data_IF_631271255851
#
_entry.id   IF_631271255851
#
_cell.length_a   1.000
_cell.length_b   1.000
_cell.length_c   1.000
_cell.angle_alpha   90.00
_cell.angle_beta   90.00
_cell.angle_gamma   90.00
#
_symmetry.space_group_name_H-M   'P 1'
#
loop_
_entity.id
_entity.type
_entity.pdbx_description
1 polymer ?
#
# COMPACT_ATOMS: atom_id res chain seq x y z
N UNK A 1 -12.35 5.44 -12.45
CA UNK A 1 -11.98 4.05 -13.67
C UNK A 1 -11.28 4.34 -14.25
N UNK A 2 -11.32 5.24 -15.38
CA UNK A 2 -10.15 5.39 -16.22
C UNK A 2 -8.59 5.52 -15.66
N UNK A 3 -8.70 6.64 -15.02
CA UNK A 3 -7.97 7.05 -13.81
C UNK A 3 -6.70 5.82 -13.26
N UNK A 4 -7.27 5.12 -13.02
CA UNK A 4 -6.71 3.77 -12.56
C UNK A 4 -6.14 2.58 -13.28
N UNK A 5 -6.98 2.78 -14.51
CA UNK A 5 -6.50 1.84 -15.62
C UNK A 5 -5.44 2.47 -16.14
N UNK A 6 -5.46 3.92 -16.66
CA UNK A 6 -4.23 4.47 -17.29
C UNK A 6 -2.77 4.38 -16.39
N UNK A 7 -2.93 4.12 -14.97
CA UNK A 7 -2.12 4.87 -13.88
C UNK A 7 -1.51 2.95 -14.16
N UNK A 8 -1.86 1.50 -13.92
CA UNK A 8 -1.46 0.85 -14.20
C UNK A 8 -0.35 0.71 -15.26
N UNK A 9 -0.58 1.15 -16.35
CA UNK A 9 0.41 0.65 -17.04
C UNK A 9 1.81 1.99 -16.91
N UNK A 10 1.19 2.77 -16.34
CA UNK A 10 2.49 4.03 -16.10
C UNK A 10 3.23 3.69 -15.12
N UNK A 11 2.44 2.81 -14.17
CA UNK A 11 3.54 2.18 -12.89
C UNK A 11 4.92 1.03 -13.26
N UNK A 12 3.49 0.50 -14.20
CA UNK A 12 4.47 -0.79 -14.55
C UNK A 12 5.54 0.11 -15.58
N UNK A 13 6.01 0.87 -16.63
CA UNK A 13 6.41 1.66 -16.80
C UNK A 13 7.97 2.02 -15.97
N UNK A 14 7.19 3.25 -15.21
CA UNK A 14 7.69 3.19 -14.13
C UNK A 14 8.98 2.23 -13.45
N UNK A 15 8.06 1.08 -12.99
CA UNK A 15 9.04 0.24 -11.85
C UNK A 15 9.99 -0.43 -13.62
N UNK A 16 9.84 -0.70 -14.99
CA UNK A 16 10.96 -0.79 -15.76
C UNK A 16 11.67 -0.05 -15.88
N UNK A 17 11.32 1.56 -16.19
CA UNK A 17 12.49 2.90 -16.34
C UNK A 17 13.60 2.82 -15.17
N UNK A 18 13.02 2.35 -13.94
CA UNK A 18 14.11 2.04 -12.59
C UNK A 18 14.59 1.00 -12.40
N UNK A 19 14.87 -0.08 -13.46
CA UNK A 19 15.68 -1.29 -13.61
C UNK A 19 14.84 -2.65 -12.88
N UNK A 20 13.73 -2.48 -12.46
CA UNK A 20 12.66 -3.50 -12.03
C UNK A 20 13.10 -4.80 -13.32
N UNK A 21 13.88 -5.62 -13.37
CA UNK A 21 13.63 -6.68 -14.18
C UNK A 21 12.35 -7.42 -13.99
N UNK A 22 11.67 -8.27 -14.95
CA UNK A 22 10.70 -8.84 -15.25
C UNK A 22 11.15 -10.69 -14.93
N UNK A 23 12.24 -10.55 -15.47
CA UNK A 23 12.82 -12.16 -15.43
C UNK A 23 13.03 -12.40 -14.07
N UNK A 24 13.40 -11.36 -13.18
CA UNK A 24 13.24 -11.66 -11.91
C UNK A 24 12.33 -11.43 -11.12
N UNK A 25 10.96 -10.77 -11.41
CA UNK A 25 10.22 -9.67 -10.23
C UNK A 25 9.32 -10.52 -11.52
N UNK A 26 7.67 -10.97 -10.25
CA UNK A 26 6.70 -11.30 -10.81
C UNK A 26 6.11 -9.69 -10.24
N UNK A 27 5.34 -9.43 -11.54
CA UNK A 27 4.61 -7.76 -11.80
C UNK A 27 3.03 -8.63 -11.58
N UNK A 28 2.30 -8.43 -11.35
CA UNK A 28 0.63 -9.07 -11.30
C UNK A 28 -0.27 -7.38 -10.95
N UNK A 29 -1.38 -7.66 -11.87
CA UNK A 29 -2.18 -6.90 -11.74
C UNK A 29 -3.76 -7.49 -10.70
N UNK A 30 -3.62 -7.04 -10.26
CA UNK A 30 -4.80 -7.51 -8.65
C UNK A 30 -6.04 -7.52 -9.31
N UNK A 31 -6.41 -6.89 -10.33
CA UNK A 31 -7.75 -7.17 -10.64
C UNK A 31 -8.07 -8.60 -11.40
N UNK A 32 -6.81 -9.18 -11.61
CA UNK A 32 -6.49 -10.11 -12.65
C UNK A 32 -6.34 -11.22 -11.58
N UNK A 33 -6.48 -11.30 -10.17
CA UNK A 33 -6.35 -11.82 -10.09
C UNK A 33 -7.38 -12.46 -8.73
N UNK A 34 -8.72 -13.05 -9.33
CA UNK A 34 -10.38 -12.86 -8.73
C UNK A 34 -10.06 -13.74 -7.40
N UNK A 35 -8.83 -14.85 -7.26
CA UNK A 35 -8.84 -15.24 -6.11
C UNK A 35 -8.46 -14.94 -4.68
N UNK A 36 -7.90 -13.43 -5.10
CA UNK A 36 -7.71 -12.35 -3.77
C UNK A 36 -8.88 -11.97 -3.51
N UNK A 37 -10.09 -11.29 -4.31
CA UNK A 37 -11.11 -10.86 -3.82
C UNK A 37 -11.90 -11.89 -2.64
N UNK A 38 -11.71 -13.18 -3.22
CA UNK A 38 -12.70 -14.73 -2.69
C UNK A 38 -11.86 -14.80 -1.28
N UNK A 39 -10.47 -14.85 -1.14
CA UNK A 39 -9.88 -14.62 0.25
C UNK A 39 -10.15 -13.50 0.96
N UNK A 40 -10.64 -12.35 0.53
CA UNK A 40 -10.34 -11.22 0.94
C UNK A 40 -12.20 -11.60 2.11
N UNK A 41 -13.01 -11.88 1.20
CA UNK A 41 -14.41 -12.36 1.75
C UNK A 41 -14.21 -12.88 2.68
N UNK A 42 -13.24 -14.30 2.60
CA UNK A 42 -13.44 -15.11 3.71
C UNK A 42 -12.94 -14.19 4.99
N UNK A 43 -11.56 -13.32 4.60
CA UNK A 43 -10.90 -12.81 5.72
C UNK A 43 -11.67 -11.76 6.63
N UNK A 44 -12.93 -11.08 6.24
CA UNK A 44 -13.79 -10.27 6.43
C UNK A 44 -14.78 -11.18 7.91
N UNK A 45 -14.33 -12.30 8.24
CA UNK A 45 -14.96 -13.22 8.96
C UNK A 45 -13.92 -13.55 10.23
N UNK A 46 -12.74 -12.57 10.04
CA UNK A 46 -11.92 -13.14 10.86
C UNK A 46 -11.29 -11.71 11.51
N UNK A 47 -12.02 -10.60 11.36
CA UNK A 47 -12.25 -9.15 11.93
C UNK A 47 -12.98 -8.48 11.85
N UNK A 48 -12.74 -7.41 13.09
CA UNK A 48 -14.59 -6.84 13.48
C UNK A 48 -14.45 -5.63 12.84
N UNK A 49 -15.06 -4.59 12.85
CA UNK A 49 -15.53 -3.78 12.36
C UNK A 49 -14.54 -2.40 13.87
N UNK A 50 -14.85 -2.67 14.71
CA UNK A 50 -13.98 -1.92 16.16
C UNK A 50 -12.52 -2.16 16.11
N UNK A 51 -11.71 -3.43 15.18
CA UNK A 51 -10.23 -3.74 15.48
C UNK A 51 -10.06 -2.88 13.52
N UNK A 52 -11.01 -2.61 12.78
CA UNK A 52 -10.81 -1.77 11.42
C UNK A 52 -10.63 -0.34 12.11
N UNK A 53 -11.40 -0.05 12.77
CA UNK A 53 -11.35 1.45 12.95
C UNK A 53 -10.35 1.76 14.23
N UNK A 54 -9.39 1.07 14.74
CA UNK A 54 -8.76 1.31 16.08
C UNK A 54 -7.29 1.39 15.04
N UNK A 55 -7.42 0.51 14.23
CA UNK A 55 -6.18 0.61 13.11
C UNK A 55 -5.59 2.17 13.03
N UNK A 56 -4.44 2.41 13.42
CA UNK A 56 -3.96 3.77 12.96
C UNK A 56 -3.62 4.32 12.14
N UNK A 57 -3.13 3.38 11.03
CA UNK A 57 -3.14 4.25 9.62
C UNK A 57 -4.56 4.25 9.12
N UNK A 58 -5.53 3.54 9.38
CA UNK A 58 -6.58 3.89 9.24
C UNK A 58 -7.43 5.41 9.81
N UNK A 59 -6.92 5.06 10.68
CA UNK A 59 -7.40 6.35 11.24
C UNK A 59 -7.11 7.85 11.08
N UNK A 60 -5.70 7.53 10.64
CA UNK A 60 -4.97 9.08 10.55
C UNK A 60 -5.59 9.05 8.53
N UNK A 61 -5.64 7.97 7.84
CA UNK A 61 -6.72 8.63 6.38
C UNK A 61 -7.28 8.78 6.11
N UNK A 62 -8.38 8.04 7.41
CA UNK A 62 -9.95 8.78 7.45
C UNK A 62 -10.20 10.10 7.31
N UNK A 63 -9.39 10.63 8.73
CA UNK A 63 -9.29 11.92 9.05
C UNK A 63 -8.49 12.55 7.51
N UNK A 64 -7.38 12.30 7.26
CA UNK A 64 -6.69 13.20 6.11
C UNK A 64 -7.91 13.63 4.79
N UNK A 65 -8.67 12.22 4.59
CA UNK A 65 -9.92 12.31 3.53
C UNK A 65 -10.84 13.43 3.57
N UNK A 66 -11.40 13.53 5.21
CA UNK A 66 -11.99 14.16 5.60
C UNK A 66 -13.85 12.73 5.70
N UNK A 67 -13.81 11.64 5.52
CA UNK A 67 -14.90 11.18 5.59
C UNK A 67 -15.59 11.21 6.62
N UNK A 68 -14.96 11.31 8.04
CA UNK A 68 -15.47 11.47 9.27
C UNK A 68 -16.37 9.68 9.82
N UNK A 69 -17.95 9.90 9.70
CA UNK A 69 -18.31 8.96 9.91
C UNK A 69 -18.91 8.30 8.53
N UNK A 70 -19.02 8.82 7.48
CA UNK A 70 -19.28 8.37 6.03
C UNK A 70 -18.31 7.37 5.10
N UNK A 71 -17.67 6.50 6.08
CA UNK A 71 -16.67 5.98 5.53
C UNK A 71 -17.14 4.99 4.48
N UNK A 72 -16.31 4.76 3.28
CA UNK A 72 -16.98 3.89 2.30
C UNK A 72 -16.43 2.21 2.50
N UNK A 73 -17.22 1.26 2.93
CA UNK A 73 -17.20 -0.02 3.27
C UNK A 73 -15.93 -0.74 3.08
N UNK A 74 -15.74 -0.25 1.02
CA UNK A 74 -14.41 -0.59 1.09
C UNK A 74 -13.33 -0.49 1.28
N UNK A 75 -13.43 1.00 1.91
CA UNK A 75 -11.84 1.82 2.01
C UNK A 75 -11.38 0.96 3.85
N UNK A 76 -12.76 1.52 4.56
CA UNK A 76 -12.56 0.33 5.90
C UNK A 76 -11.81 -0.49 6.19
N UNK A 77 -12.67 -1.40 5.08
CA UNK A 77 -11.91 -3.13 4.62
C UNK A 77 -10.60 -3.44 4.32
N UNK A 78 -10.39 -2.49 3.71
CA UNK A 78 -8.84 -2.67 3.02
C UNK A 78 -8.45 -3.41 3.31
N UNK A 79 -7.40 -3.41 4.79
CA UNK A 79 -6.62 -4.38 5.84
C UNK A 79 -6.96 -5.72 5.11
N UNK A 80 -8.19 -6.40 5.01
CA UNK A 80 -8.70 -7.65 4.84
C UNK A 80 -8.34 -7.78 3.46
N UNK A 81 -8.43 -6.83 2.27
CA UNK A 81 -7.36 -7.18 1.44
C UNK A 81 -6.55 -7.50 1.05
N UNK A 82 -5.60 -6.63 1.50
CA UNK A 82 -3.99 -6.49 1.64
C UNK A 82 -3.71 -7.62 2.64
N UNK A 83 -4.60 -7.98 3.54
CA UNK A 83 -4.18 -9.48 3.68
C UNK A 83 -4.36 -10.65 3.37
N UNK A 84 -5.22 -10.44 2.62
CA UNK A 84 -5.57 -11.43 1.33
C UNK A 84 -4.06 -11.76 0.19
N UNK A 85 -3.74 -9.98 -0.08
CA UNK A 85 -3.04 -9.99 -1.15
C UNK A 85 -1.65 -10.34 -0.36
N UNK A 86 -1.28 -10.00 0.77
CA UNK A 86 0.01 -10.92 1.20
C UNK A 86 0.19 -12.02 1.38
N UNK A 87 -1.13 -12.71 2.11
CA UNK A 87 -0.99 -14.53 2.65
C UNK A 87 -1.58 -15.41 0.86
N UNK A 88 -1.97 -14.39 0.27
CA UNK A 88 -2.40 -15.30 -1.05
C UNK A 88 -1.40 -15.53 -1.78
N UNK A 89 -0.03 -15.13 -2.05
CA UNK A 89 1.28 -15.25 -2.36
C UNK A 89 2.24 -15.80 -1.33
N UNK A 90 2.13 -16.49 0.18
CA UNK A 90 2.77 -16.41 0.95
C UNK A 90 3.49 -15.54 1.60
N UNK A 91 3.47 -14.34 1.29
CA UNK A 91 4.61 -13.58 1.27
C UNK A 91 5.33 -13.39 3.05
N UNK A 92 6.42 -13.57 3.36
CA UNK A 92 6.91 -13.76 4.47
C UNK A 92 7.77 -12.07 4.98
N UNK A 93 8.26 -11.59 3.92
CA UNK A 93 8.54 -10.05 4.34
C UNK A 93 7.87 -8.90 3.07
N UNK A 94 7.21 -7.87 4.06
CA UNK A 94 7.20 -7.07 3.06
C UNK A 94 7.21 -5.46 3.34
N UNK A 95 7.97 -5.12 2.33
CA UNK A 95 8.33 -3.78 2.46
C UNK A 95 7.16 -2.46 2.69
N UNK A 96 7.79 -1.99 3.63
CA UNK A 96 6.12 -0.65 4.19
C UNK A 96 6.77 0.36 4.64
N UNK A 97 5.93 1.49 4.60
CA UNK A 97 6.48 2.57 5.53
C UNK A 97 6.07 2.39 6.79
N UNK A 98 6.88 3.28 7.64
CA UNK A 98 6.98 3.03 9.09
C UNK A 98 4.99 2.97 9.74
N UNK A 99 3.87 4.16 9.23
CA UNK A 99 3.36 4.38 8.86
C UNK A 99 1.73 3.40 8.48
N UNK A 100 2.42 2.47 7.94
CA UNK A 100 1.52 1.20 7.53
C UNK A 100 2.30 -0.22 8.03
N UNK A 101 3.17 0.12 8.47
CA UNK A 101 2.94 -1.32 10.34
C UNK A 101 2.26 -1.77 10.84
N UNK A 102 1.46 -1.16 11.16
CA UNK A 102 0.03 -1.86 12.06
C UNK A 102 -0.93 -1.99 11.06
N UNK A 103 -0.85 -2.63 9.44
CA UNK A 103 -1.18 -3.11 8.75
C UNK A 103 -1.03 -4.66 8.60
N UNK A 104 0.12 -4.63 8.64
CA UNK A 104 0.86 -5.73 8.50
C UNK A 104 1.03 -6.63 10.19
N UNK A 105 1.08 -5.84 10.83
CA UNK A 105 0.61 -6.71 12.50
C UNK A 105 -0.80 -7.23 12.21
N UNK A 106 -2.01 -6.89 11.80
CA UNK A 106 -3.48 -6.50 11.48
C UNK A 106 -3.23 -7.90 10.38
N UNK A 107 -2.86 -7.99 9.23
CA UNK A 107 -2.56 -8.99 8.69
C UNK A 107 -2.00 -10.33 9.69
N UNK A 108 -1.09 -10.21 10.24
CA UNK A 108 -0.11 -11.06 11.45
C UNK A 108 -1.72 -11.72 11.87
N UNK A 109 -2.32 -11.10 12.84
CA UNK A 109 -3.62 -11.15 13.56
C UNK A 109 -4.84 -12.32 13.01
N UNK A 110 -4.75 -11.71 11.71
CA UNK A 110 -6.03 -12.51 10.62
C UNK A 110 -4.85 -14.10 10.52
N UNK A 111 -3.61 -14.28 10.20
CA UNK A 111 -3.18 -15.38 10.05
C UNK A 111 -3.24 -16.51 11.46
N UNK A 112 -2.85 -16.00 12.14
CA UNK A 112 -3.21 -16.58 13.61
C UNK A 112 -3.91 -17.14 13.77
N UNK A 113 -5.66 -15.90 13.64
CA UNK A 113 -6.64 -16.47 13.42
C UNK A 113 -7.37 -17.68 12.98
N UNK A 114 -6.75 -17.40 11.49
CA UNK A 114 -7.17 -18.50 10.57
C UNK A 114 -6.66 -20.02 10.88
N UNK A 115 -4.74 -19.84 11.42
CA UNK A 115 -4.13 -21.06 11.74
C UNK A 115 -4.97 -21.46 12.68
N UNK A 116 -4.90 -21.05 14.40
CA UNK A 116 -5.91 -21.72 14.97
C UNK A 116 -6.95 -21.80 15.15
N UNK A 117 -7.85 -21.67 14.33
CA UNK A 117 -9.18 -22.51 13.73
C UNK A 117 -9.03 -23.77 12.46
N UNK A 118 -8.14 -23.52 11.92
CA UNK A 118 -7.65 -24.95 11.26
C UNK A 118 -7.00 -26.09 12.00
N UNK A 119 -6.48 -25.49 13.46
CA UNK A 119 -5.37 -26.08 13.95
C UNK A 119 -3.55 -26.39 13.42
N UNK A 120 -3.45 -25.97 12.55
CA UNK A 120 -2.49 -26.29 11.97
C UNK A 120 -1.97 -24.89 11.36
N UNK A 121 -0.69 -24.73 11.12
CA UNK A 121 0.39 -23.81 10.14
C UNK A 121 -0.01 -23.71 8.74
N UNK A 122 -1.24 -22.85 8.43
CA UNK A 122 -0.88 -22.92 6.83
C UNK A 122 -1.29 -21.84 6.16
N UNK A 123 -1.07 -20.48 7.06
CA UNK A 123 -0.41 -19.45 6.34
C UNK A 123 0.73 -19.19 7.20
N UNK A 124 1.98 -18.74 6.42
CA UNK A 124 2.85 -17.77 7.53
C UNK A 124 2.60 -16.16 7.75
N UNK A 125 3.37 -16.10 9.09
CA UNK A 125 3.26 -14.46 9.10
C UNK A 125 4.34 -13.56 8.11
N UNK A 126 3.86 -12.76 7.99
CA UNK A 126 5.16 -11.30 7.31
C UNK A 126 5.55 -10.34 8.55
N UNK A 127 7.03 -10.31 8.07
CA UNK A 127 7.60 -9.22 8.70
C UNK A 127 7.32 -7.91 7.95
N UNK A 128 7.71 -7.13 8.61
CA UNK A 128 7.71 -5.55 7.51
C UNK A 128 8.72 -5.55 7.74
N UNK A 129 9.69 -4.80 6.39
CA UNK A 129 10.87 -4.62 6.57
C UNK A 129 10.66 -2.94 5.90
N UNK A 130 10.82 -2.37 7.52
CA UNK A 130 11.04 -0.97 7.07
C UNK A 130 12.21 -0.69 6.82
N UNK A 131 12.02 0.47 6.29
CA UNK A 131 13.36 1.59 5.35
C UNK A 131 13.89 2.04 6.67
N UNK A 132 15.63 2.30 6.83
CA UNK A 132 16.00 2.92 7.66
C UNK A 132 15.98 4.41 7.29
N UNK A 133 16.11 5.02 6.31
CA UNK A 133 15.75 6.44 5.75
C UNK A 133 14.29 6.58 5.59
N UNK A 134 13.84 7.79 6.18
CA UNK A 134 12.44 8.52 5.80
C UNK A 134 12.14 8.92 5.02
N UNK A 135 11.16 9.54 4.79
CA UNK A 135 10.46 10.29 3.45
C UNK A 135 11.26 11.44 2.97
N UNK A 136 11.29 11.07 1.32
CA UNK A 136 11.35 12.28 0.44
C UNK A 136 10.61 13.66 0.54
N UNK A 137 11.36 14.90 0.91
CA UNK A 137 10.71 15.95 0.99
C UNK A 137 10.17 16.25 -0.03
N UNK A 138 9.10 16.75 -0.53
CA UNK A 138 9.07 18.12 -1.67
C UNK A 138 9.36 19.09 -1.91
N UNK A 139 9.34 19.52 -2.97
CA UNK A 139 10.29 20.83 -4.01
C UNK A 139 10.24 21.96 -2.90
N UNK A 140 8.97 21.60 -2.12
CA UNK A 140 8.31 23.01 -1.29
C UNK A 140 8.73 22.73 0.14
N UNK A 141 9.87 21.74 0.12
CA UNK A 141 10.31 21.83 1.62
C UNK A 141 9.21 21.08 2.69
N UNK A 142 8.12 20.50 2.36
CA UNK A 142 7.26 20.00 3.01
C UNK A 142 8.15 18.39 3.36
N UNK A 143 6.98 17.98 4.18
CA UNK A 143 7.61 16.46 4.82
C UNK A 143 7.72 14.87 3.97
N UNK A 144 6.59 15.70 3.21
CA UNK A 144 6.59 14.24 1.81
C UNK A 144 6.49 14.68 0.76
N UNK A 145 6.80 14.68 -0.14
CA UNK A 145 6.95 14.34 -1.79
C UNK A 145 5.36 13.93 -2.46
N UNK A 146 4.45 15.08 -2.82
CA UNK A 146 3.44 13.94 -3.50
C UNK A 146 3.10 14.22 -4.87
N UNK A 147 2.40 13.61 -5.51
CA UNK A 147 1.94 14.10 -7.10
C UNK A 147 0.26 14.82 -6.51
N UNK A 148 -0.27 14.38 -5.53
CA UNK A 148 -1.08 15.17 -5.21
C UNK A 148 -1.14 16.57 -4.69
N UNK A 149 -0.04 17.20 -4.15
CA UNK A 149 0.28 18.31 -3.31
C UNK A 149 1.14 19.21 -4.37
N UNK A 150 1.35 18.66 -5.77
CA UNK A 150 2.29 19.63 -6.97
C UNK A 150 3.81 19.65 -6.69
N UNK A 151 4.43 19.03 -5.52
CA UNK A 151 5.32 19.15 -5.49
C UNK A 151 6.87 17.97 -5.33
N UNK A 152 6.22 17.29 -6.85
CA UNK A 152 7.27 15.94 -6.88
C UNK A 152 7.75 16.31 -8.23
N UNK A 153 8.49 15.67 -8.33
CA UNK A 153 9.42 15.31 -9.99
C UNK A 153 9.40 14.03 -10.24
N UNK A 154 8.73 13.94 -11.09
CA UNK A 154 8.23 12.70 -11.84
C UNK A 154 9.60 11.76 -12.79
N UNK A 155 9.41 10.44 -12.32
CA UNK A 155 10.68 9.98 -13.09
C UNK A 155 11.20 10.13 -14.47
N UNK A 156 9.81 10.29 -14.99
CA UNK A 156 9.75 11.08 -16.65
C UNK A 156 10.11 12.14 -16.99
N UNK A 157 10.58 13.33 -15.96
CA UNK A 157 10.92 14.50 -16.16
C UNK A 157 12.03 14.62 -17.09
N UNK A 158 11.44 15.99 -18.15
CA UNK A 158 12.69 16.42 -18.93
C UNK A 158 13.79 17.29 -18.18
N UNK A 159 14.98 17.19 -18.50
CA UNK A 159 15.81 18.29 -17.97
C UNK A 159 15.55 19.61 -17.69
N UNK A 160 15.13 20.67 -18.81
CA UNK A 160 13.75 21.38 -18.05
C UNK A 160 12.90 21.66 -17.32
N UNK A 161 12.07 20.90 -17.15
CA UNK A 161 11.26 20.81 -16.06
C UNK A 161 12.13 19.95 -14.72
N UNK A 162 13.24 19.08 -14.79
CA UNK A 162 14.10 18.90 -13.65
C UNK A 162 14.90 20.75 -13.15
N UNK A 163 15.25 21.25 -13.73
CA UNK A 163 15.91 22.65 -13.48
C UNK A 163 14.74 23.44 -13.21
N UNK A 164 13.70 23.75 -14.01
CA UNK A 164 12.55 24.37 -12.52
C UNK A 164 12.30 24.01 -11.50
N UNK A 165 12.06 22.99 -11.52
CA UNK A 165 11.78 22.16 -9.84
C UNK A 165 12.54 22.62 -8.81
N UNK A 166 14.13 22.06 -9.39
CA UNK A 166 15.34 22.23 -8.51
C UNK A 166 15.36 23.88 -8.04
N UNK A 167 15.27 25.00 -9.30
CA UNK A 167 15.06 26.47 -8.70
C UNK A 167 14.17 27.03 -7.75
N UNK A 168 12.96 26.17 -8.01
CA UNK A 168 11.64 26.46 -6.97
C UNK A 168 11.96 25.78 -5.57
N UNK A 169 12.79 25.65 -5.54
CA UNK A 169 13.36 24.29 -4.00
C UNK A 169 13.51 25.47 -3.11
N UNK A 170 12.46 24.87 -2.22
CA UNK A 170 12.82 26.11 -0.86
C UNK A 170 13.99 26.13 -0.04
N UNK A 171 14.83 27.05 0.27
CA UNK A 171 15.78 26.73 1.06
C UNK A 171 15.84 27.68 2.43
#
# INVERSE_FOLDING_TARGET
PDKVRRNVLEVALDYLAVGIDPAKTTISVQSHLPALAELTLMYLNFVTVSRLERNPTIKEEIQARGFGRDIPAGFLCYPASQAADITGFKAVLVPVGEDQAPLIEQTNEIVRRVNNQVGREVLPEAAALIPKHGRLPGVDGKAKMSKSQGNAIPLGASPDQIREAVHKMYT
#
